data_IF_696785316290
#
_entry.id   IF_696785316290
#
_cell.length_a   1.000
_cell.length_b   1.000
_cell.length_c   1.000
_cell.angle_alpha   90.00
_cell.angle_beta   90.00
_cell.angle_gamma   90.00
#
_symmetry.space_group_name_H-M   'P 1'
#
loop_
_entity.id
_entity.type
_entity.pdbx_description
1 polymer ?
#
# COMPACT_ATOMS: atom_id res chain seq x y z
N UNK A 1 -57.94 50.84 30.70
CA UNK A 1 -58.79 50.63 29.51
C UNK A 1 -57.35 50.54 28.14
N UNK A 2 -57.01 49.40 27.45
CA UNK A 2 -58.07 48.68 26.92
C UNK A 2 -58.19 49.30 25.41
N UNK A 3 -58.53 47.68 24.79
CA UNK A 3 -59.08 46.24 24.99
C UNK A 3 -58.50 46.15 23.56
N UNK A 4 -57.73 44.66 23.52
CA UNK A 4 -57.92 43.50 23.93
C UNK A 4 -58.86 42.94 23.40
N UNK A 5 -58.82 41.48 22.75
CA UNK A 5 -59.65 40.38 22.27
C UNK A 5 -58.71 41.24 20.94
N UNK A 6 -58.70 40.10 19.42
CA UNK A 6 -59.61 38.82 19.68
C UNK A 6 -58.57 37.76 19.66
N UNK A 7 -58.49 36.92 20.33
CA UNK A 7 -58.45 35.22 20.06
C UNK A 7 -58.90 34.52 18.51
N UNK A 8 -58.20 34.04 17.95
CA UNK A 8 -58.56 32.91 17.80
C UNK A 8 -57.68 31.80 16.63
N UNK A 9 -57.63 30.32 16.78
CA UNK A 9 -57.05 29.47 15.83
C UNK A 9 -56.12 29.42 14.46
N UNK A 10 -54.36 29.32 15.25
CA UNK A 10 -53.89 27.98 14.78
C UNK A 10 -53.47 26.66 15.70
N UNK A 11 -53.97 25.39 14.84
CA UNK A 11 -53.99 24.49 15.55
C UNK A 11 -52.53 23.75 15.32
N UNK A 12 -52.04 23.45 16.35
CA UNK A 12 -50.91 22.07 16.71
C UNK A 12 -51.87 21.22 15.79
N UNK A 13 -51.12 20.87 14.47
CA UNK A 13 -51.45 19.38 13.55
C UNK A 13 -50.26 18.46 13.75
N UNK A 14 -50.47 17.31 14.25
CA UNK A 14 -49.50 16.54 14.98
C UNK A 14 -49.44 15.16 14.20
N UNK A 15 -49.74 14.74 13.05
CA UNK A 15 -49.85 13.65 12.80
C UNK A 15 -49.47 13.41 11.54
N UNK A 16 -48.13 12.78 11.05
CA UNK A 16 -47.67 12.12 9.74
C UNK A 16 -47.32 10.78 9.87
N UNK A 17 -47.86 9.88 9.49
CA UNK A 17 -47.41 8.45 9.59
C UNK A 17 -48.57 7.79 8.86
N UNK A 18 -48.34 6.54 8.21
CA UNK A 18 -48.13 6.45 6.96
C UNK A 18 -48.79 5.24 5.96
N UNK A 19 -48.57 5.15 4.99
CA UNK A 19 -48.77 3.88 3.43
C UNK A 19 -49.61 3.89 2.88
N UNK A 20 -49.50 3.99 1.09
CA UNK A 20 -48.34 3.10 0.72
C UNK A 20 -48.73 2.87 -0.82
N UNK A 21 -47.70 2.74 -1.40
CA UNK A 21 -47.54 2.14 -2.82
C UNK A 21 -45.77 1.87 -2.88
N UNK A 22 -45.38 0.85 -3.26
CA UNK A 22 -45.30 -0.39 -4.26
C UNK A 22 -44.06 -0.16 -4.93
N UNK A 23 -42.73 -0.32 -4.78
CA UNK A 23 -42.17 -1.07 -6.50
C UNK A 23 -40.96 -1.53 -5.57
N UNK A 24 -40.87 -2.76 -5.47
CA UNK A 24 -39.73 -3.40 -5.01
C UNK A 24 -38.33 -3.18 -5.03
N UNK A 25 -36.86 -2.88 -4.31
CA UNK A 25 -35.67 -2.95 -4.33
C UNK A 25 -35.18 -3.66 -5.20
N UNK A 26 -34.17 -3.62 -6.54
CA UNK A 26 -33.33 -4.65 -7.11
C UNK A 26 -32.05 -4.66 -6.33
N UNK A 27 -31.18 -5.80 -5.74
CA UNK A 27 -30.05 -5.21 -5.53
C UNK A 27 -29.32 -4.97 -6.79
N UNK A 28 -28.09 -4.15 -6.08
CA UNK A 28 -27.31 -3.85 -6.63
C UNK A 28 -25.72 -4.31 -6.74
N UNK A 29 -25.49 -5.28 -7.54
CA UNK A 29 -24.29 -5.76 -7.68
C UNK A 29 -23.53 -4.98 -8.78
N UNK A 30 -22.89 -3.77 -8.26
CA UNK A 30 -22.28 -3.10 -8.99
C UNK A 30 -20.46 -3.96 -9.15
N UNK A 31 -20.75 -4.73 -10.29
CA UNK A 31 -19.68 -5.35 -10.75
C UNK A 31 -18.42 -3.90 -11.17
N UNK A 32 -17.49 -3.90 -10.27
CA UNK A 32 -17.09 -3.27 -10.61
C UNK A 32 -15.63 -3.54 -11.60
N UNK A 33 -16.00 -3.41 -13.07
CA UNK A 33 -14.73 -3.89 -14.17
C UNK A 33 -14.09 -2.43 -14.30
N UNK A 34 -12.64 -2.44 -13.31
CA UNK A 34 -11.73 -1.55 -13.31
C UNK A 34 -11.18 -1.66 -14.58
N UNK A 35 -12.04 -1.51 -15.83
CA UNK A 35 -11.00 -1.10 -16.83
C UNK A 35 -10.08 -0.32 -17.08
N UNK A 36 -8.56 -0.73 -16.95
CA UNK A 36 -7.32 0.01 -16.70
C UNK A 36 -7.64 1.35 -17.97
N UNK A 37 -7.43 2.32 -17.06
CA UNK A 37 -7.60 3.88 -18.37
C UNK A 37 -6.32 3.99 -18.94
N UNK A 38 -6.05 3.50 -19.78
CA UNK A 38 -4.73 3.79 -20.94
C UNK A 38 -5.86 4.64 -21.55
N UNK A 39 -4.87 5.79 -21.77
CA UNK A 39 -5.10 6.60 -23.15
C UNK A 39 -6.41 7.30 -22.99
N UNK A 40 -6.41 8.00 -21.47
CA UNK A 40 -7.93 9.22 -21.59
C UNK A 40 -7.27 10.40 -22.33
N UNK A 41 -7.05 10.65 -23.41
CA UNK A 41 -6.63 11.77 -24.14
C UNK A 41 -6.91 12.99 -23.70
N UNK A 42 -5.59 13.64 -22.94
CA UNK A 42 -5.95 14.91 -22.17
C UNK A 42 -6.28 15.89 -23.53
N UNK A 43 -7.11 15.81 -24.34
CA UNK A 43 -7.46 17.16 -24.89
C UNK A 43 -7.09 18.55 -24.54
N UNK A 44 -7.02 19.16 -23.57
CA UNK A 44 -6.37 20.10 -22.94
C UNK A 44 -4.95 20.27 -23.12
N UNK A 45 -4.57 19.02 -22.90
CA UNK A 45 -2.60 19.25 -23.61
C UNK A 45 -2.60 18.91 -24.96
N UNK A 46 -3.52 18.34 -25.82
CA UNK A 46 -3.26 18.50 -26.94
C UNK A 46 -3.63 19.82 -27.51
N UNK A 47 -4.42 20.86 -26.87
CA UNK A 47 -5.30 22.02 -26.95
C UNK A 47 -3.83 22.71 -26.75
N UNK A 48 -2.96 22.72 -25.60
CA UNK A 48 -1.44 23.36 -25.29
C UNK A 48 -0.46 23.20 -26.33
N UNK A 49 -0.37 21.93 -27.04
CA UNK A 49 0.74 21.38 -27.88
C UNK A 49 0.38 22.32 -29.07
N UNK A 50 -0.86 21.73 -29.37
CA UNK A 50 -1.25 23.04 -31.07
C UNK A 50 -0.94 24.60 -30.39
N UNK A 51 -1.45 25.44 -29.79
CA UNK A 51 -1.08 26.45 -28.96
C UNK A 51 0.18 26.74 -29.57
N UNK A 52 1.05 25.64 -28.29
CA UNK A 52 2.53 26.21 -28.25
C UNK A 52 3.40 25.87 -30.45
N UNK A 53 2.99 25.20 -30.62
CA UNK A 53 3.62 24.46 -32.30
C UNK A 53 3.20 26.08 -33.05
N UNK A 54 2.43 26.81 -32.75
CA UNK A 54 1.98 27.97 -33.64
C UNK A 54 2.65 29.56 -32.67
N UNK A 55 2.76 29.32 -31.78
CA UNK A 55 3.12 30.43 -31.02
C UNK A 55 4.68 30.70 -30.89
N UNK A 56 5.20 31.82 -30.42
CA UNK A 56 6.63 32.46 -30.59
C UNK A 56 6.68 33.31 -29.51
N UNK A 57 8.11 33.25 -28.92
CA UNK A 57 8.47 34.74 -27.92
C UNK A 57 7.56 34.51 -27.20
N UNK A 58 7.20 35.80 -26.80
CA UNK A 58 6.56 36.09 -25.41
C UNK A 58 5.19 35.69 -25.48
N UNK A 59 4.76 35.08 -26.38
CA UNK A 59 3.14 34.43 -26.42
C UNK A 59 4.00 33.01 -25.64
N UNK A 60 4.22 32.47 -26.01
CA UNK A 60 4.97 30.74 -25.79
C UNK A 60 5.53 31.21 -24.17
N UNK A 61 5.92 32.07 -23.54
CA UNK A 61 6.18 32.23 -22.31
C UNK A 61 4.88 32.54 -21.61
N UNK A 62 4.00 33.36 -21.73
CA UNK A 62 2.29 33.26 -20.97
C UNK A 62 1.95 31.84 -21.45
N UNK A 63 1.82 30.68 -22.24
CA UNK A 63 1.45 29.78 -22.44
C UNK A 63 2.10 28.67 -21.82
N UNK A 64 3.38 29.23 -20.88
CA UNK A 64 4.04 28.49 -20.16
C UNK A 64 3.70 28.56 -18.67
N UNK A 65 3.20 29.98 -18.46
CA UNK A 65 2.49 30.57 -17.17
C UNK A 65 1.60 29.87 -16.76
N UNK A 66 0.50 30.40 -18.41
CA UNK A 66 -0.64 29.68 -17.78
C UNK A 66 -0.77 27.64 -17.32
N UNK A 67 -0.01 27.31 -18.64
CA UNK A 67 -0.26 25.57 -18.84
C UNK A 67 0.39 25.21 -17.33
N UNK A 68 2.14 25.95 -16.53
CA UNK A 68 2.01 25.72 -15.53
C UNK A 68 0.94 26.09 -14.15
N UNK A 69 0.09 26.55 -14.25
CA UNK A 69 -1.38 27.27 -13.31
C UNK A 69 -2.03 26.51 -13.72
N UNK A 70 -2.52 25.58 -15.22
CA UNK A 70 -3.65 24.90 -15.34
C UNK A 70 -3.40 23.83 -14.35
N UNK A 71 -4.71 23.06 -14.22
CA UNK A 71 -5.08 22.15 -13.49
C UNK A 71 -5.46 21.15 -14.44
N UNK A 72 -4.96 19.96 -13.92
CA UNK A 72 -5.43 18.27 -14.75
C UNK A 72 -3.83 18.28 -15.96
N UNK A 73 -2.95 18.87 -15.95
CA UNK A 73 -1.78 18.76 -16.75
C UNK A 73 -0.91 18.74 -16.05
N UNK A 74 0.10 17.35 -16.03
CA UNK A 74 1.15 16.85 -15.00
C UNK A 74 2.15 16.42 -16.00
N UNK A 75 1.95 16.22 -17.08
CA UNK A 75 3.36 15.30 -18.00
C UNK A 75 3.67 16.37 -18.55
N UNK A 76 4.88 16.43 -18.82
CA UNK A 76 5.22 18.00 -19.66
C UNK A 76 6.53 17.75 -20.92
N UNK A 77 6.88 16.00 -20.67
CA UNK A 77 8.01 15.63 -21.16
C UNK A 77 7.55 15.83 -22.88
N UNK A 78 6.01 15.48 -23.67
CA UNK A 78 5.45 15.87 -24.72
C UNK A 78 5.63 17.52 -24.95
N UNK A 79 5.91 18.58 -23.98
CA UNK A 79 5.70 19.35 -24.37
C UNK A 79 7.16 19.86 -24.70
N UNK A 80 7.60 19.57 -23.58
CA UNK A 80 9.80 19.92 -23.32
C UNK A 80 10.40 19.36 -24.55
N UNK A 81 9.78 18.33 -25.34
CA UNK A 81 10.46 17.78 -26.94
C UNK A 81 9.99 18.18 -27.80
N UNK A 82 9.05 19.87 -27.66
CA UNK A 82 8.99 20.72 -28.95
C UNK A 82 9.30 21.35 -29.03
N UNK A 83 10.02 21.82 -30.54
CA UNK A 83 11.25 22.41 -30.69
C UNK A 83 10.96 23.81 -30.44
N UNK A 84 9.95 24.78 -30.37
CA UNK A 84 9.61 25.94 -29.87
C UNK A 84 10.07 26.60 -28.30
N UNK A 85 10.15 25.24 -27.65
CA UNK A 85 10.56 25.33 -26.23
C UNK A 85 11.82 24.85 -26.09
N UNK A 86 12.51 23.77 -27.05
CA UNK A 86 13.60 23.73 -26.93
C UNK A 86 15.14 25.27 -28.12
N UNK A 87 14.01 25.90 -28.95
CA UNK A 87 14.53 26.75 -29.18
C UNK A 87 14.56 28.44 -28.05
N UNK A 88 13.28 28.24 -27.22
CA UNK A 88 13.25 28.87 -25.57
C UNK A 88 14.58 28.57 -24.91
N UNK A 89 14.87 27.87 -24.61
CA UNK A 89 16.28 27.55 -24.11
C UNK A 89 17.84 28.29 -24.76
N UNK A 90 17.67 28.69 -25.80
CA UNK A 90 18.64 29.43 -26.53
C UNK A 90 18.52 30.56 -26.38
N UNK A 91 17.31 30.95 -25.72
CA UNK A 91 17.35 32.80 -25.28
C UNK A 91 17.99 32.98 -24.28
N UNK A 92 18.69 34.14 -23.85
CA UNK A 92 19.16 33.96 -21.96
C UNK A 92 17.95 34.69 -21.10
N UNK A 93 16.91 35.39 -21.94
CA UNK A 93 16.11 36.17 -21.13
C UNK A 93 14.94 35.22 -20.85
N UNK A 94 14.42 34.11 -21.67
CA UNK A 94 13.22 33.00 -21.55
C UNK A 94 14.38 31.30 -21.15
N UNK A 95 15.58 31.14 -21.21
CA UNK A 95 15.67 30.13 -20.71
C UNK A 95 15.42 29.95 -18.84
N UNK A 96 14.99 30.67 -18.49
CA UNK A 96 14.68 30.48 -16.82
C UNK A 96 13.02 29.73 -17.20
N UNK A 97 12.76 30.31 -18.16
CA UNK A 97 10.63 29.69 -18.05
C UNK A 97 11.56 28.17 -18.91
N UNK A 98 12.13 28.12 -19.44
CA UNK A 98 12.44 26.28 -19.84
C UNK A 98 13.31 25.63 -18.84
N UNK A 99 14.04 26.43 -17.91
CA UNK A 99 14.82 25.34 -16.81
C UNK A 99 13.52 25.30 -15.89
N UNK A 100 12.25 26.43 -15.62
CA UNK A 100 11.05 25.83 -14.63
C UNK A 100 10.63 24.66 -15.26
N UNK A 101 10.12 24.83 -16.61
CA UNK A 101 9.47 23.65 -17.09
C UNK A 101 10.15 22.22 -16.98
N UNK A 102 11.50 22.13 -17.22
CA UNK A 102 12.37 20.83 -16.96
C UNK A 102 12.45 20.66 -15.55
N UNK A 103 11.92 21.62 -14.12
CA UNK A 103 11.76 21.58 -13.18
C UNK A 103 10.48 21.12 -12.69
N UNK A 104 9.60 21.18 -12.99
CA UNK A 104 7.99 20.47 -13.05
C UNK A 104 8.07 19.26 -14.12
N UNK A 105 8.93 19.34 -14.65
CA UNK A 105 8.92 17.88 -15.35
C UNK A 105 9.58 16.77 -14.32
N UNK A 106 10.46 17.31 -13.89
CA UNK A 106 12.05 16.16 -13.31
C UNK A 106 12.55 16.42 -11.98
N UNK A 107 12.16 17.78 -11.35
CA UNK A 107 12.73 18.08 -10.21
C UNK A 107 11.50 18.60 -9.03
N UNK A 108 11.87 18.61 -7.28
CA UNK A 108 11.03 18.78 -6.37
C UNK A 108 11.05 19.82 -5.99
N UNK A 109 10.36 20.31 -5.23
CA UNK A 109 10.10 21.84 -3.99
C UNK A 109 11.38 21.84 -3.51
N UNK A 110 12.41 21.31 -3.34
CA UNK A 110 13.39 21.71 -2.86
C UNK A 110 14.39 21.94 -3.91
N UNK A 111 14.26 21.03 -4.66
CA UNK A 111 14.80 22.30 -6.11
C UNK A 111 14.38 23.33 -6.64
N UNK A 112 13.50 23.66 -6.97
CA UNK A 112 12.84 24.55 -6.60
C UNK A 112 13.33 26.12 -5.90
N UNK A 113 13.22 25.69 -4.65
CA UNK A 113 14.02 26.76 -3.45
C UNK A 113 15.54 27.02 -3.71
N UNK A 114 15.98 25.98 -3.54
CA UNK A 114 17.68 25.95 -3.92
C UNK A 114 17.93 27.03 -5.37
N UNK A 115 16.87 27.09 -6.31
CA UNK A 115 17.11 28.07 -7.62
C UNK A 115 16.04 29.09 -7.72
N UNK A 116 16.18 29.49 -6.35
CA UNK A 116 14.60 30.73 -6.47
C UNK A 116 15.27 31.94 -7.05
N UNK A 117 16.44 31.88 -7.13
CA UNK A 117 17.16 33.39 -7.35
C UNK A 117 17.56 33.70 -8.88
N UNK A 118 17.33 32.29 -9.28
CA UNK A 118 17.79 32.26 -11.01
C UNK A 118 16.06 31.75 -11.67
N UNK A 119 15.42 31.65 -10.96
CA UNK A 119 13.86 30.76 -11.70
C UNK A 119 12.96 31.86 -11.65
N UNK A 120 11.74 31.96 -12.62
CA UNK A 120 10.62 33.12 -12.37
C UNK A 120 9.82 32.57 -10.97
N UNK A 121 9.36 33.83 -10.79
CA UNK A 121 8.65 33.17 -9.52
C UNK A 121 7.19 32.77 -9.62
N UNK A 122 6.92 31.87 -8.91
CA UNK A 122 5.98 30.51 -8.91
C UNK A 122 4.63 31.15 -8.44
N UNK A 123 3.13 31.45 -9.19
CA UNK A 123 1.99 31.34 -8.73
C UNK A 123 1.55 30.64 -7.58
N UNK A 124 0.59 30.98 -6.80
CA UNK A 124 -0.13 29.98 -6.02
C UNK A 124 -0.34 28.39 -6.04
N UNK A 125 -1.30 28.97 -7.22
CA UNK A 125 -1.31 27.81 -7.93
C UNK A 125 -0.06 26.71 -8.56
N UNK A 126 0.85 27.40 -9.22
CA UNK A 126 1.83 26.81 -9.77
C UNK A 126 3.11 25.75 -8.53
N UNK A 127 2.88 26.71 -7.05
CA UNK A 127 3.49 26.11 -6.34
C UNK A 127 2.87 24.83 -5.53
N UNK A 128 1.07 25.19 -5.27
CA UNK A 128 0.53 23.61 -5.00
C UNK A 128 1.28 22.70 -5.70
N UNK A 129 0.72 22.90 -7.13
CA UNK A 129 0.98 21.92 -8.41
C UNK A 129 2.39 21.41 -8.21
N UNK A 130 3.77 21.94 -7.92
CA UNK A 130 4.79 21.71 -7.78
C UNK A 130 4.95 20.71 -6.31
N UNK A 131 4.40 21.03 -5.23
CA UNK A 131 4.45 20.51 -4.24
C UNK A 131 3.74 18.89 -3.93
N UNK A 132 1.92 19.06 -5.28
CA UNK A 132 1.76 17.79 -5.73
C UNK A 132 2.74 16.75 -6.26
N UNK A 133 3.37 17.47 -7.47
CA UNK A 133 4.00 16.92 -7.96
C UNK A 133 5.65 16.04 -7.50
N UNK A 134 5.63 16.71 -6.49
CA UNK A 134 6.96 16.19 -5.06
C UNK A 134 6.24 14.79 -4.30
N UNK A 135 4.71 15.57 -3.82
CA UNK A 135 4.08 13.95 -3.30
C UNK A 135 3.92 12.77 -4.40
N UNK A 136 3.69 12.53 -5.56
CA UNK A 136 3.77 12.14 -6.48
C UNK A 136 5.38 11.11 -6.52
N UNK A 137 6.19 11.82 -6.89
CA UNK A 137 7.91 11.40 -6.77
C UNK A 137 7.85 10.58 -5.67
N UNK A 138 7.55 11.08 -4.17
CA UNK A 138 7.80 10.40 -2.77
C UNK A 138 7.02 8.82 -2.82
N UNK A 139 5.60 9.22 -3.55
CA UNK A 139 4.73 7.84 -4.06
C UNK A 139 5.34 6.83 -4.73
N UNK A 140 6.16 7.33 -5.79
CA UNK A 140 6.98 6.23 -6.65
C UNK A 140 8.01 5.04 -5.63
N UNK A 141 8.79 5.88 -4.78
CA UNK A 141 9.82 5.54 -4.13
C UNK A 141 8.90 4.34 -2.75
N UNK A 142 7.69 5.00 -2.34
CA UNK A 142 7.49 4.52 -0.73
C UNK A 142 5.84 4.76 -1.02
N UNK A 143 5.23 3.97 -0.49
CA UNK A 143 3.88 3.32 -0.20
C UNK A 143 3.38 3.88 1.23
N UNK A 144 3.99 3.94 1.97
CA UNK A 144 3.88 4.66 3.03
C UNK A 144 4.53 5.69 3.75
N UNK A 145 3.94 7.16 3.12
CA UNK A 145 5.05 8.11 3.80
C UNK A 145 4.16 8.81 5.24
N UNK A 146 5.54 9.20 5.82
CA UNK A 146 4.81 9.89 6.92
C UNK A 146 4.84 11.58 6.81
N UNK A 147 3.83 12.00 7.48
CA UNK A 147 3.56 13.46 7.63
C UNK A 147 4.49 14.11 7.90
N UNK A 148 5.55 14.01 8.94
CA UNK A 148 6.78 14.88 9.07
C UNK A 148 7.54 14.75 7.55
N UNK A 149 8.08 13.79 6.88
CA UNK A 149 8.65 13.42 5.90
C UNK A 149 8.47 14.71 4.54
N UNK A 150 7.40 14.80 4.62
CA UNK A 150 6.41 15.64 4.08
C UNK A 150 6.10 17.08 4.04
N UNK A 151 5.70 17.05 5.62
CA UNK A 151 6.16 18.67 6.07
C UNK A 151 7.55 19.14 5.77
N UNK A 152 8.40 18.40 6.23
CA UNK A 152 9.82 18.84 5.70
C UNK A 152 9.73 19.13 4.43
N UNK A 153 9.94 18.17 3.21
CA UNK A 153 9.73 18.24 1.99
C UNK A 153 9.21 19.12 1.68
N UNK A 154 7.97 19.65 1.48
CA UNK A 154 7.20 20.64 1.33
C UNK A 154 6.87 22.02 1.79
N UNK A 155 7.58 22.00 2.89
CA UNK A 155 7.89 23.15 3.81
C UNK A 155 6.67 23.98 4.06
N UNK A 156 5.71 22.91 4.30
CA UNK A 156 4.66 23.36 5.05
C UNK A 156 3.94 22.83 6.63
N UNK A 157 3.75 24.27 7.24
CA UNK A 157 3.44 24.35 8.73
C UNK A 157 2.54 23.57 9.35
N UNK A 158 0.91 23.43 8.47
CA UNK A 158 0.29 23.07 9.12
C UNK A 158 0.07 21.59 8.66
N UNK A 159 -1.06 20.26 9.11
CA UNK A 159 -1.17 19.20 8.89
C UNK A 159 -2.25 19.56 7.88
N UNK A 160 -2.98 20.49 8.33
CA UNK A 160 -4.59 20.39 7.34
C UNK A 160 -4.30 21.21 6.11
N UNK A 161 -3.54 22.01 5.68
CA UNK A 161 -2.67 22.55 4.55
C UNK A 161 -2.20 21.32 3.59
N UNK A 162 -1.47 20.01 4.41
CA UNK A 162 -1.22 19.26 4.25
C UNK A 162 -2.15 17.64 3.39
N UNK A 163 -3.23 17.88 4.03
CA UNK A 163 -3.94 16.80 3.77
C UNK A 163 -4.92 17.26 2.74
N UNK A 164 -5.38 18.93 2.67
CA UNK A 164 -5.69 19.33 1.24
C UNK A 164 -5.26 19.43 0.22
N UNK A 165 -4.00 19.29 0.15
CA UNK A 165 -3.15 19.32 -1.40
C UNK A 165 -3.09 17.55 -1.46
N UNK A 166 -3.33 16.68 -0.54
CA UNK A 166 -2.91 15.75 -0.65
C UNK A 166 -4.88 14.87 -1.41
N UNK A 167 -5.72 15.62 -0.39
CA UNK A 167 -6.96 15.28 -1.30
C UNK A 167 -6.90 15.44 -2.46
N UNK A 168 -7.07 16.82 -2.82
CA UNK A 168 -6.65 17.56 -4.21
C UNK A 168 -5.82 17.13 -5.14
N UNK A 169 -5.00 16.03 -5.27
CA UNK A 169 -4.30 15.14 -5.46
C UNK A 169 -5.29 13.85 -5.53
N UNK A 170 -5.96 13.30 -4.95
CA UNK A 170 -6.64 12.32 -5.07
C UNK A 170 -8.02 12.37 -5.67
N UNK A 171 -8.56 13.76 -6.08
CA UNK A 171 -9.66 14.69 -6.37
C UNK A 171 -9.14 14.52 -8.25
N UNK A 172 -8.29 14.85 -8.34
CA UNK A 172 -7.11 14.96 -9.49
C UNK A 172 -7.28 13.82 -10.62
N UNK A 173 -7.37 12.92 -9.80
CA UNK A 173 -6.83 11.38 -10.36
C UNK A 173 -5.42 11.50 -10.29
N UNK A 174 -4.41 11.91 -9.51
CA UNK A 174 -2.95 11.51 -9.99
C UNK A 174 -2.55 10.50 -8.33
N UNK A 175 -3.27 10.76 -7.29
CA UNK A 175 -2.68 9.72 -6.32
C UNK A 175 -4.82 8.98 -5.67
N UNK A 176 -4.02 7.46 -5.64
CA UNK A 176 -5.03 6.75 -4.85
C UNK A 176 -4.50 6.39 -4.17
N UNK A 177 -5.24 6.39 -2.91
CA UNK A 177 -4.73 5.83 -1.24
C UNK A 177 -5.60 6.62 0.25
N UNK A 178 -4.89 6.08 0.65
CA UNK A 178 -5.81 6.50 2.47
C UNK A 178 -5.07 7.37 3.50
N UNK A 179 -5.99 8.85 3.98
CA UNK A 179 -5.22 9.10 4.90
C UNK A 179 -5.25 8.59 6.13
N UNK A 180 -4.16 8.41 6.69
CA UNK A 180 -4.35 7.96 8.04
C UNK A 180 -3.78 8.86 9.21
N UNK A 181 -4.82 9.56 9.47
CA UNK A 181 -4.29 10.92 10.34
C UNK A 181 -3.83 10.53 11.82
N UNK A 182 -4.58 9.01 12.42
CA UNK A 182 -4.22 8.47 13.77
C UNK A 182 -2.79 8.39 14.17
N UNK A 183 -2.12 7.67 12.77
CA UNK A 183 -0.73 7.51 12.75
C UNK A 183 0.05 8.19 12.04
N UNK A 184 -0.30 9.62 11.23
CA UNK A 184 -0.02 10.31 10.52
C UNK A 184 0.85 10.11 8.93
N UNK A 185 0.28 9.18 8.61
CA UNK A 185 0.91 8.72 7.62
C UNK A 185 -0.20 8.73 6.13
N UNK A 186 0.13 8.88 4.86
CA UNK A 186 -0.17 8.59 3.70
C UNK A 186 -0.12 7.33 3.48
N UNK A 187 -1.22 6.33 2.66
CA UNK A 187 -1.32 5.33 2.70
C UNK A 187 -1.51 4.94 0.83
N UNK A 188 -0.64 4.93 -0.02
CA UNK A 188 -0.75 5.20 -1.94
C UNK A 188 -1.01 3.65 -1.99
N UNK A 189 -2.64 3.61 -2.56
CA UNK A 189 -2.71 1.98 -3.51
C UNK A 189 -1.96 2.39 -4.79
N UNK A 190 -1.74 3.75 -5.39
CA UNK A 190 -1.71 4.02 -7.03
C UNK A 190 -1.13 5.26 -6.96
N UNK A 191 -0.41 5.77 -7.65
CA UNK A 191 -0.28 7.05 -8.03
C UNK A 191 -0.05 6.87 -9.59
N UNK A 192 0.34 8.19 -10.44
CA UNK A 192 0.19 8.57 -12.07
C UNK A 192 1.92 8.45 -12.26
N UNK A 193 2.22 8.00 -13.00
CA UNK A 193 3.52 8.02 -13.55
C UNK A 193 3.94 9.58 -14.13
N UNK A 194 5.11 10.01 -13.43
CA UNK A 194 5.51 11.52 -13.75
C UNK A 194 6.63 11.49 -15.16
N UNK A 195 6.72 12.52 -15.80
CA UNK A 195 7.86 12.44 -17.14
C UNK A 195 9.36 12.27 -16.49
N UNK A 196 9.72 10.57 -16.99
CA UNK A 196 11.14 9.94 -17.15
C UNK A 196 11.95 10.68 -18.07
N UNK A 197 13.30 11.41 -17.40
CA UNK A 197 14.21 11.80 -18.46
C UNK A 197 15.11 10.77 -18.72
N UNK A 198 14.53 10.19 -20.26
CA UNK A 198 15.33 9.48 -21.01
C UNK A 198 16.98 10.05 -21.24
N UNK A 199 17.38 9.75 -19.94
CA UNK A 199 19.26 9.32 -20.45
C UNK A 199 19.42 8.20 -22.10
N UNK A 200 19.40 9.53 -22.92
CA UNK A 200 20.09 8.19 -23.82
C UNK A 200 21.22 7.99 -23.59
N UNK A 201 21.34 6.64 -23.29
CA UNK A 201 22.94 6.32 -23.24
C UNK A 201 23.64 6.59 -24.65
N UNK A 202 24.67 7.10 -24.93
CA UNK A 202 25.14 7.66 -25.99
C UNK A 202 25.92 6.67 -27.32
N UNK A 203 24.98 6.28 -27.51
CA UNK A 203 25.19 4.66 -28.38
C UNK A 203 26.45 4.45 -28.65
N UNK A 204 26.73 3.43 -27.96
CA UNK A 204 28.40 2.96 -28.22
C UNK A 204 29.07 3.13 -29.75
N UNK A 205 29.87 3.78 -29.67
CA UNK A 205 30.24 4.02 -31.16
C UNK A 205 30.58 3.05 -31.78
N UNK A 206 29.28 2.42 -32.57
CA UNK A 206 29.48 1.21 -33.73
C UNK A 206 30.68 1.57 -34.72
N UNK A 207 31.68 0.28 -34.06
CA UNK A 207 32.89 0.35 -34.64
C UNK A 207 32.47 -0.37 -36.21
N UNK A 208 32.01 0.50 -37.53
CA UNK A 208 32.25 0.50 -38.63
C UNK A 208 32.80 -1.11 -39.17
N UNK A 209 32.53 -1.95 -39.46
CA UNK A 209 32.74 -3.13 -39.86
C UNK A 209 33.06 -3.00 -41.62
N UNK A 210 33.93 -2.02 -42.33
CA UNK A 210 33.87 -1.98 -43.63
C UNK A 210 35.00 -3.05 -43.75
N UNK A 211 34.17 -3.80 -45.02
CA UNK A 211 34.74 -4.67 -45.96
C UNK A 211 35.39 -5.84 -45.61
N UNK A 212 35.07 -6.95 -46.66
CA UNK A 212 35.54 -8.34 -45.52
C UNK A 212 36.30 -9.18 -46.43
N UNK A 213 36.23 -11.04 -46.19
CA UNK A 213 37.10 -11.96 -47.24
C UNK A 213 38.25 -11.99 -46.24
N UNK A 214 38.35 -13.06 -45.57
CA UNK A 214 39.14 -14.49 -45.53
C UNK A 214 38.79 -15.73 -44.70
N UNK A 215 37.90 -16.09 -46.15
CA UNK A 215 38.15 -18.07 -45.27
C UNK A 215 39.13 -18.39 -44.52
N UNK A 216 39.22 -19.32 -43.19
CA UNK A 216 39.44 -20.48 -42.78
C UNK A 216 38.82 -20.92 -41.42
N UNK A 217 37.80 -21.62 -41.51
CA UNK A 217 38.25 -23.18 -41.56
C UNK A 217 38.42 -23.70 -40.06
N UNK A 218 37.36 -24.36 -39.49
CA UNK A 218 37.29 -24.98 -38.55
C UNK A 218 38.42 -26.07 -38.60
N UNK A 219 39.31 -26.12 -37.56
CA UNK A 219 40.06 -27.41 -37.56
C UNK A 219 40.28 -27.88 -36.47
N UNK A 220 39.68 -28.81 -35.87
CA UNK A 220 40.18 -29.44 -34.23
C UNK A 220 41.78 -29.76 -34.04
N UNK A 221 42.38 -29.63 -33.06
CA UNK A 221 43.20 -29.85 -32.41
C UNK A 221 43.73 -29.68 -31.11
N UNK A 222 44.05 -30.55 -30.12
CA UNK A 222 44.57 -30.30 -28.96
C UNK A 222 46.06 -30.03 -28.64
N UNK A 223 46.33 -28.48 -27.80
CA UNK A 223 47.73 -28.52 -27.65
C UNK A 223 47.27 -28.08 -25.87
N UNK A 224 48.20 -28.56 -25.24
CA UNK A 224 48.35 -28.49 -23.69
C UNK A 224 48.39 -26.90 -23.46
N UNK A 225 48.20 -26.91 -21.48
CA UNK A 225 48.02 -26.05 -20.83
C UNK A 225 49.65 -25.34 -20.41
N UNK A 226 50.51 -24.49 -21.12
CA UNK A 226 52.06 -23.99 -20.97
C UNK A 226 51.36 -22.73 -20.12
N UNK A 227 51.13 -23.12 -18.66
CA UNK A 227 51.55 -21.68 -17.59
C UNK A 227 52.90 -21.45 -17.77
N UNK A 228 53.50 -20.04 -18.21
CA UNK A 228 54.32 -19.62 -17.69
C UNK A 228 55.12 -18.53 -18.98
N UNK A 229 54.36 -17.29 -19.38
CA UNK A 229 54.85 -16.09 -19.92
C UNK A 229 53.99 -15.23 -19.72
N UNK A 230 53.76 -14.24 -18.91
CA UNK A 230 53.21 -13.01 -18.67
C UNK A 230 54.28 -12.33 -17.98
N UNK A 231 55.10 -11.71 -18.90
CA UNK A 231 55.79 -10.49 -18.43
C UNK A 231 54.88 -9.33 -19.09
N UNK A 232 54.39 -8.58 -18.41
CA UNK A 232 54.11 -7.18 -18.35
C UNK A 232 54.06 -6.20 -19.53
N UNK A 233 53.21 -5.98 -20.19
CA UNK A 233 52.92 -4.60 -20.53
C UNK A 233 51.83 -3.91 -20.99
N UNK A 234 51.30 -2.74 -19.95
CA UNK A 234 50.24 -2.17 -20.62
C UNK A 234 49.02 -2.24 -20.19
N UNK A 235 48.08 -2.50 -19.38
CA UNK A 235 46.89 -2.38 -18.95
C UNK A 235 46.27 -1.25 -18.24
N UNK A 236 45.54 -0.20 -17.82
CA UNK A 236 45.23 0.75 -16.88
C UNK A 236 44.42 0.26 -15.72
N UNK A 237 44.75 0.77 -14.51
CA UNK A 237 44.45 -0.24 -13.39
C UNK A 237 43.38 0.62 -12.95
N UNK A 238 42.34 1.72 -13.78
CA UNK A 238 41.07 1.79 -13.21
C UNK A 238 40.01 1.10 -13.13
N UNK A 239 39.64 0.13 -13.68
CA UNK A 239 38.08 -0.60 -14.20
C UNK A 239 38.12 -1.93 -13.52
N UNK A 240 39.57 -2.57 -13.43
CA UNK A 240 39.76 -3.71 -12.21
C UNK A 240 38.92 -3.78 -10.88
N UNK A 241 39.01 -2.26 -10.61
CA UNK A 241 38.94 -1.75 -8.99
C UNK A 241 37.37 -1.38 -8.84
N UNK A 242 36.30 -1.04 -10.05
CA UNK A 242 35.02 -1.23 -10.00
C UNK A 242 34.34 -2.27 -9.97
N UNK A 243 35.47 -3.52 -10.52
CA UNK A 243 34.68 -4.74 -10.87
C UNK A 243 34.88 -5.73 -8.77
N UNK A 244 36.02 -5.19 -8.56
CA UNK A 244 36.08 -5.82 -7.17
C UNK A 244 35.83 -5.42 -6.22
N UNK A 245 35.13 -4.11 -6.69
CA UNK A 245 34.11 -3.53 -5.61
C UNK A 245 32.57 -4.00 -5.64
N UNK A 246 32.36 -3.94 -7.06
CA UNK A 246 30.92 -4.71 -7.10
C UNK A 246 30.89 -5.87 -6.78
N UNK A 247 32.13 -6.86 -6.94
CA UNK A 247 32.46 -8.13 -5.77
C UNK A 247 31.65 -8.20 -4.68
N UNK A 248 32.53 -7.36 -3.84
CA UNK A 248 32.87 -7.06 -2.85
C UNK A 248 31.58 -6.31 -1.72
N UNK A 249 30.96 -5.46 -2.50
CA UNK A 249 29.45 -5.27 -2.13
C UNK A 249 28.53 -6.35 -2.03
N UNK A 250 28.48 -7.29 -3.52
CA UNK A 250 27.83 -8.32 -3.74
C UNK A 250 28.06 -8.96 -2.70
N UNK A 251 29.46 -9.84 -2.43
CA UNK A 251 29.38 -10.32 -0.73
C UNK A 251 28.75 -9.76 0.22
N UNK A 252 28.60 -8.50 0.30
CA UNK A 252 28.36 -7.67 1.60
C UNK A 252 26.63 -7.92 1.79
N UNK A 253 26.29 -7.64 0.58
CA UNK A 253 24.88 -7.74 0.37
C UNK A 253 24.05 -9.53 0.56
N UNK A 254 24.85 -10.50 -0.07
CA UNK A 254 24.70 -11.67 0.40
C UNK A 254 24.30 -12.06 1.75
N UNK A 255 25.77 -11.96 2.58
CA UNK A 255 26.22 -11.75 3.99
C UNK A 255 25.03 -10.76 5.11
N UNK A 256 24.82 -9.91 4.69
CA UNK A 256 23.38 -9.14 5.18
C UNK A 256 21.71 -9.99 4.91
N UNK A 257 21.95 -10.19 3.90
CA UNK A 257 20.76 -10.92 3.70
C UNK A 257 20.44 -12.18 3.82
N UNK A 258 21.72 -13.19 3.78
CA UNK A 258 21.47 -14.07 5.00
C UNK A 258 21.63 -14.45 6.23
N UNK A 259 22.25 -13.38 6.73
CA UNK A 259 22.10 -12.64 8.27
C UNK A 259 20.03 -12.34 8.63
N UNK A 260 19.78 -11.59 7.53
CA UNK A 260 17.91 -11.37 7.88
C UNK A 260 17.28 -12.97 8.00
N UNK A 261 17.90 -13.48 7.18
CA UNK A 261 16.89 -14.47 6.67
C UNK A 261 17.43 -15.63 8.05
N UNK A 262 18.51 -16.10 8.38
CA UNK A 262 18.80 -16.55 9.47
C UNK A 262 17.98 -15.87 11.00
N UNK A 263 17.76 -14.12 11.37
CA UNK A 263 17.46 -13.55 12.66
C UNK A 263 15.58 -14.44 12.26
N UNK A 264 15.13 -14.19 10.70
CA UNK A 264 13.65 -14.48 10.72
C UNK A 264 13.56 -15.94 11.04
N UNK A 265 13.99 -16.80 10.32
CA UNK A 265 13.94 -18.29 10.88
C UNK A 265 13.78 -18.82 12.39
N UNK A 266 14.92 -18.26 13.42
CA UNK A 266 14.98 -18.13 14.37
C UNK A 266 13.87 -17.52 15.04
N UNK A 267 13.39 -16.39 14.82
CA UNK A 267 11.89 -16.07 15.02
C UNK A 267 11.12 -16.27 14.92
N UNK A 268 10.80 -17.15 13.61
CA UNK A 268 9.86 -17.98 13.89
C UNK A 268 9.89 -19.25 14.31
N UNK A 269 11.21 -19.75 14.76
CA UNK A 269 11.02 -21.05 15.79
C UNK A 269 10.47 -20.84 16.81
N UNK A 270 11.08 -19.93 17.75
CA UNK A 270 10.81 -18.93 18.99
C UNK A 270 9.20 -18.82 19.08
N UNK A 271 8.85 -18.43 18.15
CA UNK A 271 6.92 -18.62 17.80
C UNK A 271 6.44 -20.07 18.01
N UNK A 272 6.89 -20.54 17.09
CA UNK A 272 6.44 -21.65 16.73
C UNK A 272 6.72 -22.81 18.30
N UNK A 273 7.23 -22.28 18.94
CA UNK A 273 7.75 -23.04 20.13
C UNK A 273 7.15 -22.36 21.73
N UNK A 274 7.16 -21.10 21.25
CA UNK A 274 6.31 -19.98 22.15
C UNK A 274 4.50 -20.65 22.29
N UNK A 275 4.10 -20.73 20.78
CA UNK A 275 2.35 -21.01 20.53
C UNK A 275 2.32 -22.89 20.91
N UNK A 276 3.38 -23.61 20.93
CA UNK A 276 3.99 -25.62 21.23
C UNK A 276 3.45 -25.32 22.79
N UNK A 277 4.18 -24.59 23.48
CA UNK A 277 4.22 -24.20 25.37
C UNK A 277 2.61 -23.93 25.42
N UNK A 278 1.92 -23.04 24.86
CA UNK A 278 0.76 -22.52 25.67
C UNK A 278 -0.08 -23.59 25.34
N UNK A 279 -0.29 -24.27 24.03
CA UNK A 279 -1.10 -24.99 23.75
C UNK A 279 -1.15 -26.42 24.87
N UNK A 280 0.01 -27.04 25.18
CA UNK A 280 0.43 -27.96 25.56
C UNK A 280 -0.08 -27.52 27.64
N UNK A 281 0.09 -25.57 27.57
CA UNK A 281 -0.63 -25.28 29.26
C UNK A 281 -1.95 -25.31 28.74
N UNK A 282 -2.39 -24.96 27.85
CA UNK A 282 -3.86 -24.97 27.66
C UNK A 282 -5.03 -26.67 27.94
N UNK A 283 -4.03 -27.78 27.15
CA UNK A 283 -4.13 -28.82 27.61
C UNK A 283 -3.80 -29.49 28.80
N UNK A 284 -3.09 -29.16 29.39
CA UNK A 284 -2.82 -29.52 31.18
C UNK A 284 -3.63 -28.58 31.72
N UNK A 285 -4.12 -27.50 31.53
CA UNK A 285 -5.09 -26.69 32.23
C UNK A 285 -7.03 -27.54 32.09
N UNK A 286 -7.17 -28.25 30.91
CA UNK A 286 -8.79 -28.93 30.67
C UNK A 286 -8.24 -30.01 31.38
N UNK A 287 -7.21 -30.88 31.41
CA UNK A 287 -7.26 -31.85 31.98
C UNK A 287 -7.24 -32.06 33.58
N UNK A 288 -6.69 -31.03 34.18
CA UNK A 288 -6.45 -30.59 35.38
C UNK A 288 -8.07 -30.11 35.99
N UNK A 289 -8.61 -29.50 35.30
CA UNK A 289 -10.26 -29.34 35.72
C UNK A 289 -11.22 -30.74 35.06
N UNK A 290 -10.94 -31.57 34.30
CA UNK A 290 -11.71 -32.44 33.83
C UNK A 290 -11.37 -34.09 35.18
N UNK A 291 -10.44 -33.87 35.74
CA UNK A 291 -9.52 -34.50 36.76
C UNK A 291 -10.47 -34.30 38.15
N UNK A 292 -10.62 -32.89 37.94
CA UNK A 292 -11.10 -32.50 39.56
C UNK A 292 -12.84 -32.74 39.21
N UNK A 293 -13.33 -32.49 38.56
CA UNK A 293 -14.65 -32.56 37.61
C UNK A 293 -15.08 -34.16 38.49
N UNK A 294 -14.16 -35.05 37.58
CA UNK A 294 -14.77 -36.50 37.90
C UNK A 294 -14.42 -36.82 39.19
N UNK A 295 -13.43 -36.40 39.90
CA UNK A 295 -13.21 -36.45 41.57
C UNK A 295 -14.48 -36.05 42.38
N UNK A 296 -14.78 -34.81 42.22
CA UNK A 296 -15.88 -34.42 42.44
C UNK A 296 -17.57 -35.08 42.32
N UNK A 297 -17.86 -35.95 41.14
CA UNK A 297 -18.84 -36.72 40.43
C UNK A 297 -18.36 -37.68 41.27
N UNK A 298 -17.06 -38.61 41.00
CA UNK A 298 -16.78 -39.74 42.27
C UNK A 298 -17.14 -39.97 43.83
N UNK A 299 -16.66 -38.10 44.57
CA UNK A 299 -17.02 -37.87 45.52
C UNK A 299 -18.62 -38.11 46.00
N UNK A 300 -19.75 -37.56 44.74
CA UNK A 300 -21.19 -37.24 45.12
C UNK A 300 -21.40 -38.12 45.43
N UNK A 301 -21.32 -39.09 44.20
CA UNK A 301 -21.70 -40.72 44.20
C UNK A 301 -21.10 -41.78 45.39
N UNK A 302 -19.84 -41.46 45.87
CA UNK A 302 -19.80 -42.13 47.20
C UNK A 302 -19.75 -41.75 48.24
N UNK A 303 -21.01 -40.38 48.45
CA UNK A 303 -21.47 -39.87 49.73
C UNK A 303 -22.47 -40.29 49.39
N UNK A 304 -23.67 -40.59 48.84
CA UNK A 304 -24.69 -41.07 48.27
C UNK A 304 -25.05 -42.68 48.76
N UNK A 305 -23.62 -43.32 48.60
CA UNK A 305 -23.95 -45.07 49.36
C UNK A 305 -23.90 -45.26 50.72
N UNK A 306 -23.86 -43.56 51.60
CA UNK A 306 -23.64 -44.68 53.29
C UNK A 306 -24.60 -43.66 53.51
N UNK A 307 -25.99 -44.52 53.48
CA UNK A 307 -27.08 -44.22 54.56
C UNK A 307 -28.00 -45.65 54.86
N UNK A 308 -28.14 -46.20 55.60
CA UNK A 308 -29.25 -47.06 56.02
C UNK A 308 -28.80 -48.47 55.64
N UNK A 309 -28.29 -49.25 56.85
CA UNK A 309 -29.38 -50.30 56.97
C UNK A 309 -29.04 -50.94 58.81
N UNK A 310 -29.46 -50.67 59.75
CA UNK A 310 -29.57 -51.31 61.05
C UNK A 310 -30.80 -51.69 61.49
N UNK A 311 -31.33 -53.05 61.16
CA UNK A 311 -32.32 -53.72 61.69
C UNK A 311 -32.50 -55.41 61.28
N UNK A 312 -32.63 -55.81 62.06
CA UNK A 312 -32.93 -57.43 62.46
C UNK A 312 -34.64 -57.47 62.10
N UNK A 313 -34.82 -58.19 60.51
CA UNK A 313 -35.37 -59.85 61.31
C UNK A 313 -35.34 -60.70 60.19
N UNK A 314 -35.89 -62.08 60.56
CA UNK A 314 -35.93 -63.68 59.93
C UNK A 314 -36.94 -63.63 58.83
N UNK A 315 -36.37 -64.63 58.12
CA UNK A 315 -37.44 -65.95 57.45
C UNK A 315 -38.03 -65.46 56.38
N UNK A 316 -37.77 -66.78 55.68
CA UNK A 316 -39.63 -67.18 54.27
C UNK A 316 -38.98 -67.40 53.09
N UNK A 317 -38.16 -68.51 52.26
CA UNK A 317 -38.29 -69.30 51.42
C UNK A 317 -38.51 -68.98 49.91
N UNK A 318 -37.72 -69.47 49.50
CA UNK A 318 -38.35 -69.69 47.71
C UNK A 318 -38.42 -67.97 46.47
N UNK A 319 -38.35 -68.56 45.30
CA UNK A 319 -37.59 -69.65 44.59
C UNK A 319 -38.70 -69.64 43.26
N UNK A 320 -37.39 -69.82 42.22
CA UNK A 320 -37.84 -69.92 40.86
C UNK A 320 -37.73 -68.92 39.42
N UNK A 321 -36.83 -68.51 38.63
CA UNK A 321 -36.57 -68.97 37.25
C UNK A 321 -37.56 -67.99 36.40
N UNK A 322 -36.69 -67.85 35.30
CA UNK A 322 -37.48 -67.21 34.06
C UNK A 322 -37.56 -65.52 33.81
N UNK A 323 -37.15 -65.31 32.35
CA UNK A 323 -36.75 -65.90 31.26
C UNK A 323 -36.70 -64.41 30.06
N UNK A 324 -35.53 -64.24 29.71
CA UNK A 324 -35.65 -63.40 28.38
C UNK A 324 -35.98 -61.91 28.36
N UNK A 325 -35.88 -60.95 27.35
CA UNK A 325 -35.45 -61.58 25.71
C UNK A 325 -35.15 -59.72 25.16
N UNK A 326 -33.84 -59.77 24.00
CA UNK A 326 -34.34 -59.31 23.00
C UNK A 326 -34.70 -57.39 23.15
N UNK A 327 -34.26 -56.50 22.05
CA UNK A 327 -33.31 -56.63 21.07
C UNK A 327 -33.22 -55.19 20.52
N UNK A 328 -32.03 -54.74 20.09
CA UNK A 328 -31.98 -53.87 18.96
C UNK A 328 -32.19 -52.30 18.35
N UNK A 329 -31.50 -51.93 18.02
CA UNK A 329 -31.76 -50.21 17.41
C UNK A 329 -31.36 -48.99 18.26
N UNK A 330 -30.62 -47.68 17.46
CA UNK A 330 -30.03 -47.75 16.51
C UNK A 330 -29.78 -46.04 16.77
N UNK A 331 -28.66 -45.46 15.33
CA UNK A 331 -28.52 -44.28 15.35
C UNK A 331 -28.13 -43.14 15.83
N UNK A 332 -28.10 -42.01 15.77
CA UNK A 332 -27.16 -41.57 14.40
C UNK A 332 -26.08 -40.40 15.22
N UNK A 333 -25.08 -40.33 14.25
CA UNK A 333 -24.49 -38.41 13.98
C UNK A 333 -25.68 -37.48 13.42
N UNK A 334 -25.17 -35.96 14.17
CA UNK A 334 -25.35 -35.11 13.17
C UNK A 334 -25.07 -33.96 14.34
N UNK A 335 -24.77 -32.71 14.18
CA UNK A 335 -24.63 -31.43 13.69
C UNK A 335 -26.11 -30.45 14.32
N UNK A 336 -25.81 -29.38 14.83
CA UNK A 336 -26.73 -28.39 14.94
C UNK A 336 -25.82 -27.00 15.16
N UNK A 337 -25.25 -25.91 14.35
CA UNK A 337 -25.00 -25.00 14.88
C UNK A 337 -26.30 -23.55 15.67
N UNK A 338 -25.40 -23.22 16.46
CA UNK A 338 -25.75 -21.79 16.67
C UNK A 338 -25.06 -20.82 17.24
N UNK A 339 -24.91 -19.35 16.40
CA UNK A 339 -24.42 -18.26 16.82
C UNK A 339 -25.34 -17.59 16.75
N UNK A 340 -24.23 -16.30 17.33
CA UNK A 340 -25.19 -15.13 17.99
C UNK A 340 -25.45 -14.98 19.46
N UNK A 341 -25.18 -13.62 20.47
CA UNK A 341 -24.45 -12.50 19.95
C UNK A 341 -23.09 -12.07 20.74
N UNK A 342 -22.70 -10.93 20.44
CA UNK A 342 -21.71 -10.26 20.94
C UNK A 342 -22.45 -8.80 21.90
N UNK A 343 -22.28 -8.60 22.75
CA UNK A 343 -22.96 -6.89 23.59
C UNK A 343 -22.73 -6.94 25.08
N UNK A 344 -22.23 -6.20 25.89
CA UNK A 344 -21.29 -5.09 25.21
C UNK A 344 -20.61 -4.92 27.20
N UNK A 345 -19.86 -3.77 26.84
CA UNK A 345 -19.35 -2.65 27.92
C UNK A 345 -17.95 -3.11 28.51
N UNK A 346 -16.90 -2.78 28.14
CA UNK A 346 -16.52 -1.42 29.26
C UNK A 346 -15.66 -1.46 30.34
N UNK A 347 -14.33 -0.48 30.24
CA UNK A 347 -13.61 -0.01 31.25
C UNK A 347 -12.78 -0.91 32.12
N UNK A 348 -11.45 -1.33 31.96
CA UNK A 348 -10.22 -0.22 32.32
C UNK A 348 -10.14 -0.79 34.07
N UNK A 349 -9.07 0.06 34.40
CA UNK A 349 -8.45 -0.15 36.01
C UNK A 349 -7.79 -1.19 36.44
N UNK A 350 -5.96 -1.51 36.09
CA UNK A 350 -4.85 -0.34 37.09
C UNK A 350 -4.44 -2.00 37.44
N UNK A 351 -3.11 -2.24 37.50
CA UNK A 351 -2.45 -2.65 38.16
C UNK A 351 -0.54 -1.64 37.79
#
# INVERSE_FOLDING_TARGET
MGDVHDLDHIKLDLNDQPSSSSTAPKPITQVVNRSIQTNKINHKLEYYLALIGSSKGVALVKLIEDLLGSSGIYVFGEILETKPIQELASHPTDASYHELLMLFAYGTWKDYRNRQNELPKLNEQQTSKLKLLTILDRALYSRIISYSDLLEELEITETQALEELIIDGIYSGLLDGRLDQKYLRLEVESSVGRDVKLVVRPPAVEANPTDPTTEKKITDGDVEMDVNNIKEQIINPSSTNSLIELHSKLASWRESTGKVLEQLDEKIHTIRQKDQVRLDQQVAQTTTIETLAQSIYSSILSSSSTSHNHRSNHNGGGGSNRRGKERDNADPLLLSDHQMDLDDHETQVTQ
#
